data_IF_856844052579
#
_entry.id   IF_856844052579
#
_cell.length_a   1.000
_cell.length_b   1.000
_cell.length_c   1.000
_cell.angle_alpha   90.00
_cell.angle_beta   90.00
_cell.angle_gamma   90.00
#
_symmetry.space_group_name_H-M   'P 1'
#
loop_
_entity.id
_entity.type
_entity.pdbx_description
1 polymer ?
#
# COMPACT_ATOMS: atom_id res chain seq x y z
N UNK A 1 8.06 35.28 -19.82
CA UNK A 1 7.82 34.21 -20.28
C UNK A 1 9.26 33.74 -19.92
N UNK A 2 9.07 33.23 -18.63
CA UNK A 2 10.29 32.10 -18.53
C UNK A 2 10.58 31.24 -19.46
N UNK A 3 11.32 30.78 -20.07
CA UNK A 3 11.36 29.94 -20.91
C UNK A 3 11.38 28.21 -19.81
N UNK A 4 10.91 27.10 -21.06
CA UNK A 4 11.33 25.81 -20.63
C UNK A 4 13.13 25.42 -20.31
N UNK A 5 13.49 25.11 -19.06
CA UNK A 5 13.98 24.00 -18.67
C UNK A 5 13.87 22.86 -18.65
N UNK A 6 12.50 22.21 -19.27
CA UNK A 6 12.46 20.70 -18.76
C UNK A 6 13.54 19.87 -19.46
N UNK A 7 14.56 19.68 -18.39
CA UNK A 7 15.50 18.93 -18.93
C UNK A 7 14.93 17.77 -20.00
N UNK A 8 15.23 17.76 -21.09
CA UNK A 8 15.13 16.55 -22.10
C UNK A 8 15.43 15.44 -21.21
N UNK A 9 14.81 14.60 -20.86
CA UNK A 9 14.39 13.41 -20.59
C UNK A 9 15.55 11.98 -21.19
N UNK A 10 17.02 12.70 -21.03
CA UNK A 10 18.16 11.70 -20.78
C UNK A 10 17.82 10.46 -19.86
N UNK A 11 17.83 9.21 -20.52
CA UNK A 11 17.74 8.07 -20.00
C UNK A 11 17.82 8.14 -18.56
N UNK A 12 17.47 8.76 -17.78
CA UNK A 12 18.55 9.06 -16.40
C UNK A 12 18.25 7.44 -15.83
N UNK A 13 19.05 6.08 -15.53
CA UNK A 13 18.81 5.50 -15.09
C UNK A 13 18.13 5.08 -13.69
N UNK A 14 16.80 4.75 -13.63
CA UNK A 14 16.15 4.10 -12.45
C UNK A 14 17.06 3.66 -11.35
N UNK A 15 17.71 3.86 -10.25
CA UNK A 15 18.67 3.85 -9.58
C UNK A 15 17.52 3.20 -7.88
N UNK A 16 18.28 2.56 -7.59
CA UNK A 16 17.89 2.17 -6.24
C UNK A 16 17.72 3.38 -4.81
N UNK A 17 18.28 4.28 -5.45
CA UNK A 17 18.11 5.32 -4.51
C UNK A 17 16.62 5.91 -4.97
N UNK A 18 16.20 5.82 -6.35
CA UNK A 18 15.10 6.61 -6.61
C UNK A 18 13.86 5.49 -6.02
N UNK A 19 13.97 4.35 -6.48
CA UNK A 19 12.95 3.45 -6.07
C UNK A 19 12.82 3.45 -4.42
N UNK A 20 14.36 3.73 -3.26
CA UNK A 20 13.51 3.86 -2.28
C UNK A 20 13.03 5.17 -1.60
N UNK A 21 13.28 6.36 -2.51
CA UNK A 21 12.62 7.43 -2.58
C UNK A 21 11.42 7.44 -2.85
N UNK A 22 10.86 7.02 -3.67
CA UNK A 22 9.61 6.45 -4.26
C UNK A 22 9.17 5.50 -3.17
N UNK A 23 9.14 4.48 -2.31
CA UNK A 23 8.51 3.57 -1.74
C UNK A 23 8.58 4.63 -0.33
N UNK A 24 9.38 5.59 0.20
CA UNK A 24 9.72 6.52 1.07
C UNK A 24 7.85 7.27 0.78
N UNK A 25 7.83 7.94 -0.26
CA UNK A 25 6.68 8.61 -0.28
C UNK A 25 5.50 7.85 -0.46
N UNK A 26 5.49 6.56 -0.95
CA UNK A 26 4.49 5.88 -1.18
C UNK A 26 3.94 5.52 0.76
N UNK A 27 5.02 5.15 1.28
CA UNK A 27 4.38 5.23 2.56
C UNK A 27 4.30 5.91 3.33
N UNK A 28 4.61 7.20 3.32
CA UNK A 28 4.13 9.01 3.81
C UNK A 28 2.74 8.93 3.50
N UNK A 29 2.29 9.20 2.16
CA UNK A 29 1.04 9.11 1.33
C UNK A 29 0.13 8.25 2.02
N UNK A 30 0.31 6.82 2.37
CA UNK A 30 -0.69 6.08 3.11
C UNK A 30 -0.86 6.43 4.82
N UNK A 31 0.43 6.89 5.64
CA UNK A 31 0.41 7.21 6.89
C UNK A 31 -0.46 8.59 6.94
N UNK A 32 -0.03 9.62 5.93
CA UNK A 32 -1.22 10.77 6.06
C UNK A 32 -2.31 10.83 5.95
N UNK A 33 -2.74 9.44 4.24
CA UNK A 33 -4.42 9.28 4.44
C UNK A 33 -4.52 8.39 5.47
N UNK A 34 -3.94 7.49 6.69
CA UNK A 34 -4.43 6.82 7.52
C UNK A 34 -4.90 8.32 8.70
N UNK A 35 -3.89 8.77 9.00
CA UNK A 35 -4.23 9.79 10.02
C UNK A 35 -4.90 10.79 9.89
N UNK A 36 -5.46 11.16 8.77
CA UNK A 36 -6.32 12.17 8.16
C UNK A 36 -7.63 11.62 8.34
N UNK A 37 -7.62 10.65 8.07
CA UNK A 37 -9.20 9.76 8.28
C UNK A 37 -9.60 9.73 9.75
N UNK A 38 -8.61 9.27 10.45
CA UNK A 38 -8.63 9.69 11.79
C UNK A 38 -9.38 10.20 12.28
N UNK A 39 -8.66 11.54 12.20
CA UNK A 39 -8.98 13.35 12.28
C UNK A 39 -10.56 13.42 11.93
N UNK A 40 -11.26 13.22 10.63
CA UNK A 40 -12.09 13.47 10.35
C UNK A 40 -13.32 12.33 10.36
N UNK A 41 -13.20 11.23 10.94
CA UNK A 41 -14.22 10.20 10.78
C UNK A 41 -14.45 10.84 12.35
N UNK A 42 -16.10 10.90 12.44
CA UNK A 42 -16.85 10.98 13.42
C UNK A 42 -17.01 9.34 13.91
N UNK A 43 -16.59 9.25 15.64
CA UNK A 43 -16.63 8.17 15.88
C UNK A 43 -18.55 7.66 16.65
N UNK A 44 -18.85 9.17 16.69
CA UNK A 44 -20.43 8.71 16.64
C UNK A 44 -21.38 8.34 15.63
N UNK A 45 -20.71 9.02 14.65
CA UNK A 45 -21.64 8.60 13.34
C UNK A 45 -22.15 7.46 13.27
N UNK A 46 -23.91 6.98 12.84
CA UNK A 46 -24.55 5.90 13.21
C UNK A 46 -23.87 4.76 11.74
N UNK A 47 -23.25 5.33 10.47
CA UNK A 47 -22.86 5.01 9.73
C UNK A 47 -21.15 4.11 9.91
N UNK A 48 -20.43 4.77 10.46
CA UNK A 48 -19.32 4.47 11.07
C UNK A 48 -19.49 3.27 12.01
N UNK A 49 -20.61 3.51 13.02
CA UNK A 49 -21.06 2.34 14.03
C UNK A 49 -21.21 1.29 13.53
N UNK A 50 -22.08 1.26 12.42
CA UNK A 50 -22.74 0.58 11.64
C UNK A 50 -21.42 -0.71 10.80
N UNK A 51 -20.81 0.17 10.23
CA UNK A 51 -19.33 -1.05 9.68
C UNK A 51 -18.67 -1.09 10.41
N UNK A 52 -18.36 -0.86 11.85
CA UNK A 52 -17.79 -1.30 12.59
C UNK A 52 -18.44 -2.47 12.94
N UNK A 53 -19.50 -2.55 13.25
CA UNK A 53 -20.29 -4.15 13.77
C UNK A 53 -20.80 -4.85 12.90
N UNK A 54 -20.43 -4.56 11.54
CA UNK A 54 -20.67 -5.63 10.60
C UNK A 54 -19.49 -6.17 10.24
N UNK A 55 -18.29 -5.51 10.30
CA UNK A 55 -16.71 -6.00 10.00
C UNK A 55 -17.08 -6.77 11.51
N UNK A 56 -17.08 -6.45 12.74
CA UNK A 56 -17.15 -7.35 13.77
C UNK A 56 -17.62 -8.84 13.66
N UNK A 57 -18.93 -8.77 12.95
CA UNK A 57 -19.56 -9.98 12.61
C UNK A 57 -18.92 -10.74 11.70
N UNK A 58 -18.19 -10.16 10.46
CA UNK A 58 -17.82 -10.80 9.74
C UNK A 58 -16.70 -11.39 10.12
N UNK A 59 -16.19 -11.86 11.16
CA UNK A 59 -14.55 -11.74 11.62
C UNK A 59 -13.40 -11.09 11.07
N UNK A 60 -13.70 -10.93 10.15
CA UNK A 60 -12.62 -10.25 8.53
C UNK A 60 -11.44 -9.27 9.42
N UNK A 61 -10.20 -9.88 9.56
CA UNK A 61 -8.99 -9.59 10.00
C UNK A 61 -8.62 -8.53 9.14
N UNK A 62 -8.11 -7.27 9.42
CA UNK A 62 -7.12 -6.71 8.77
C UNK A 62 -5.88 -7.62 8.02
N UNK A 63 -5.48 -7.06 6.67
CA UNK A 63 -3.68 -8.18 6.47
C UNK A 63 -2.93 -7.45 7.57
N UNK A 64 -2.31 -8.45 8.19
CA UNK A 64 -1.03 -8.37 9.35
C UNK A 64 -0.24 -7.36 8.94
N UNK A 65 0.08 -6.72 7.47
CA UNK A 65 0.86 -5.52 6.77
C UNK A 65 -0.08 -4.62 6.21
N UNK A 66 -0.28 -3.52 6.12
CA UNK A 66 -0.63 -2.11 5.32
C UNK A 66 -0.05 -2.78 3.84
N UNK A 67 -1.31 -2.27 2.93
CA UNK A 67 -1.24 -2.56 1.66
C UNK A 67 -0.74 -1.42 1.20
N UNK A 68 0.06 -0.89 0.64
CA UNK A 68 0.37 0.43 0.26
C UNK A 68 0.30 0.53 -0.96
N UNK A 69 -0.51 1.38 -1.98
CA UNK A 69 -0.47 1.88 -3.09
C UNK A 69 0.60 2.35 -3.64
N UNK A 70 1.12 2.26 -4.67
CA UNK A 70 1.97 3.67 -5.11
C UNK A 70 1.39 4.26 -5.87
N UNK A 71 2.00 5.63 -5.41
CA UNK A 71 1.69 6.52 -5.65
C UNK A 71 2.48 7.90 -6.30
N UNK A 72 3.76 7.34 -6.14
CA UNK A 72 5.12 8.24 -6.85
C UNK A 72 5.60 8.02 -7.99
N UNK A 73 5.70 8.92 -8.84
CA UNK A 73 6.50 8.81 -10.10
C UNK A 73 7.21 8.19 -10.07
N UNK A 74 6.70 7.13 -11.11
CA UNK A 74 7.87 5.71 -11.58
C UNK A 74 7.85 6.19 -13.05
N UNK A 75 8.97 5.63 -13.94
CA UNK A 75 8.61 4.99 -14.87
C UNK A 75 8.20 4.13 -15.43
N UNK A 76 7.83 3.71 -16.58
CA UNK A 76 6.72 2.74 -16.72
C UNK A 76 7.00 1.22 -16.38
N UNK A 77 7.85 0.67 -16.45
CA UNK A 77 8.47 -0.89 -15.45
C UNK A 77 8.21 -0.98 -14.57
N UNK A 78 9.24 -0.10 -13.91
CA UNK A 78 9.19 0.12 -11.97
C UNK A 78 6.91 0.40 -11.73
N UNK A 79 6.68 1.13 -12.25
CA UNK A 79 5.13 1.50 -11.95
C UNK A 79 4.77 0.11 -12.01
N UNK A 80 4.42 -0.66 -13.22
CA UNK A 80 4.25 -1.21 -13.21
C UNK A 80 4.25 -2.72 -12.45
N UNK A 81 5.61 -2.49 -11.88
CA UNK A 81 6.19 -3.78 -11.03
C UNK A 81 5.51 -3.21 -9.31
N UNK A 82 5.82 -2.45 -9.24
CA UNK A 82 4.99 -1.82 -7.66
C UNK A 82 3.47 -1.85 -7.67
N UNK A 83 2.61 -1.29 -8.93
CA UNK A 83 1.63 -1.97 -8.94
C UNK A 83 0.89 -3.74 -9.22
N UNK A 84 1.69 -4.64 -9.61
CA UNK A 84 1.56 -5.77 -9.66
C UNK A 84 2.04 -6.37 -8.25
N UNK A 85 2.96 -6.17 -7.29
CA UNK A 85 3.16 -6.29 -6.10
C UNK A 85 1.83 -6.09 -4.95
N UNK A 86 1.74 -5.01 -5.16
CA UNK A 86 0.32 -4.35 -4.83
C UNK A 86 -0.80 -5.46 -5.11
N UNK A 87 -0.61 -5.91 -5.91
CA UNK A 87 -2.40 -6.57 -6.25
C UNK A 87 -1.76 -8.02 -6.04
N UNK A 88 -0.60 -8.46 -6.13
CA UNK A 88 -0.34 -9.85 -5.58
C UNK A 88 -0.49 -10.04 -3.99
N UNK A 89 -0.38 -8.72 -3.24
CA UNK A 89 -0.49 -8.72 -2.03
C UNK A 89 -1.86 -8.81 -1.17
N UNK A 90 -2.59 -7.99 -2.22
CA UNK A 90 -4.03 -7.96 -2.22
C UNK A 90 -4.31 -9.69 -2.48
N UNK A 91 -4.34 -9.98 -3.67
CA UNK A 91 -4.55 -11.36 -3.96
C UNK A 91 -4.15 -12.18 -2.66
N UNK A 92 -3.42 -12.24 -1.60
CA UNK A 92 -2.62 -13.08 -1.05
C UNK A 92 -3.84 -12.83 0.17
N UNK A 93 -4.11 -11.64 0.57
CA UNK A 93 -5.02 -11.46 2.02
C UNK A 93 -6.33 -11.59 1.35
N UNK A 94 -6.96 -11.56 0.50
CA UNK A 94 -8.23 -11.45 -0.10
C UNK A 94 -8.72 -12.81 0.14
N UNK A 95 -8.10 -14.35 0.32
CA UNK A 95 -7.85 -15.03 0.55
C UNK A 95 -6.76 -15.92 1.24
N UNK A 96 -7.05 -15.81 3.03
CA UNK A 96 -5.92 -16.10 3.75
C UNK A 96 -6.07 -17.35 3.72
N UNK A 97 -5.10 -18.04 2.91
CA UNK A 97 -5.21 -20.00 2.90
C UNK A 97 -4.59 -20.06 4.31
N UNK A 98 -5.89 -20.93 4.79
CA UNK A 98 -5.99 -21.29 6.01
C UNK A 98 -4.83 -21.06 6.93
N UNK A 99 -4.25 -20.72 7.40
CA UNK A 99 -2.48 -20.49 8.21
C UNK A 99 -2.62 -22.28 8.92
N UNK A 100 -1.75 -23.14 8.10
CA UNK A 100 -2.07 -24.54 9.03
C UNK A 100 -1.37 -24.14 10.41
N UNK A 101 -1.92 -25.17 11.40
CA UNK A 101 -1.87 -24.98 12.80
C UNK A 101 -0.37 -24.64 12.41
N UNK A 102 0.36 -23.93 13.30
CA UNK A 102 1.49 -23.46 13.41
C UNK A 102 2.57 -22.68 12.24
N UNK A 103 2.16 -22.27 11.35
CA UNK A 103 2.82 -21.67 10.52
C UNK A 103 2.40 -19.82 11.04
N UNK A 104 3.40 -19.18 10.80
CA UNK A 104 3.32 -17.73 11.69
C UNK A 104 2.83 -16.97 9.80
N UNK A 105 1.83 -15.60 10.36
CA UNK A 105 1.21 -15.57 9.31
C UNK A 105 2.75 -14.03 8.52
N UNK A 106 3.78 -14.16 9.26
CA UNK A 106 4.70 -13.58 8.49
C UNK A 106 5.83 -14.42 7.63
N UNK A 107 5.92 -15.75 8.16
CA UNK A 107 6.49 -15.90 6.81
C UNK A 107 5.52 -16.40 5.45
N UNK A 108 4.72 -16.45 5.78
CA UNK A 108 4.34 -16.05 3.78
C UNK A 108 4.50 -14.62 3.53
N UNK A 109 4.58 -13.37 3.87
CA UNK A 109 5.67 -12.08 3.39
C UNK A 109 6.92 -12.30 3.04
N UNK A 110 7.44 -13.18 3.67
CA UNK A 110 9.02 -13.40 3.34
C UNK A 110 9.09 -13.88 2.17
N UNK A 111 8.46 -14.81 1.63
CA UNK A 111 7.65 -15.39 -0.14
C UNK A 111 7.23 -13.86 -0.70
N UNK A 112 6.80 -13.53 -0.71
CA UNK A 112 6.46 -12.35 -1.32
C UNK A 112 7.61 -10.72 -1.30
N UNK A 113 7.73 -10.29 -0.49
CA UNK A 113 9.35 -9.33 -0.39
C UNK A 113 10.53 -9.64 -0.77
N UNK A 114 10.76 -11.28 -0.35
CA UNK A 114 12.10 -11.44 -0.84
C UNK A 114 12.94 -11.70 0.23
#
# INVERSE_FOLDING_TARGET
>A
MVEQALDEPGAQEWTYTDENLANLVDHLAYWLGTEYVGWVTDPDDPEVKKARAERKRSGEKPPPVPIIPPVARRPPEQAKAAHALVEQLREHFKNPAVAKPGESKLSALDQILG
#
